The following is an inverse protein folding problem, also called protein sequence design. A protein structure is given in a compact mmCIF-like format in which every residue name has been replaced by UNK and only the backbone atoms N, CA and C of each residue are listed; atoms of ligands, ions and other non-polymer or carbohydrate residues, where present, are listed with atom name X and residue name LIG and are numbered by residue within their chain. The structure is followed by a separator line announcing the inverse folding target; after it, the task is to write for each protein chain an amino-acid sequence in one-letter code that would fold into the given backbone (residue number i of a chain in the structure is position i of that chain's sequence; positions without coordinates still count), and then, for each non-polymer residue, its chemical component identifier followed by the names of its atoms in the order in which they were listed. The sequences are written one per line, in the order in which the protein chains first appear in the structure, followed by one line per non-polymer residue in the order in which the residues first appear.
data_IF_599764575121
#
_entry.id   IF_599764575121
#
_cell.length_a   1.000
_cell.length_b   1.000
_cell.length_c   1.000
_cell.angle_alpha   90.00
_cell.angle_beta   90.00
_cell.angle_gamma   90.00
#
_symmetry.space_group_name_H-M   'P 1'
#
loop_
_entity.id
_entity.type
_entity.pdbx_description
1 polymer ?
#
# COMPACT_ATOMS: atom_id res chain seq x y z
N UNK A 1 -1.20 3.80 -22.08
CA UNK A 1 -0.48 4.95 -22.57
C UNK A 1 0.91 4.60 -23.74
N UNK A 2 1.34 5.38 -24.79
CA UNK A 2 2.82 4.56 -25.58
C UNK A 2 3.77 4.53 -24.43
N UNK A 3 4.53 3.75 -24.83
CA UNK A 3 6.45 3.76 -23.87
C UNK A 3 7.22 5.06 -24.08
N UNK A 4 6.41 5.68 -25.12
CA UNK A 4 6.95 7.02 -25.37
C UNK A 4 6.38 8.50 -24.59
N UNK A 5 5.47 8.08 -24.30
CA UNK A 5 4.29 8.76 -23.14
C UNK A 5 5.03 8.81 -21.66
N UNK A 6 5.51 7.78 -21.24
CA UNK A 6 5.69 7.35 -19.49
C UNK A 6 7.04 8.11 -19.78
N UNK A 7 8.13 7.85 -20.64
CA UNK A 7 9.29 8.79 -20.71
C UNK A 7 9.12 10.11 -20.61
N UNK A 8 8.52 10.61 -21.59
CA UNK A 8 8.40 11.59 -21.54
C UNK A 8 7.63 12.65 -19.93
N UNK A 9 6.94 11.70 -19.66
CA UNK A 9 6.67 11.99 -17.99
C UNK A 9 7.88 12.09 -17.34
N UNK A 10 8.31 11.14 -16.91
CA UNK A 10 9.25 10.79 -15.89
C UNK A 10 10.25 11.56 -15.86
N UNK A 11 10.59 12.47 -17.66
CA UNK A 11 11.69 13.12 -17.74
C UNK A 11 11.17 14.88 -17.27
N UNK A 12 10.18 14.98 -17.46
CA UNK A 12 9.65 16.15 -17.39
C UNK A 12 9.41 16.15 -15.46
N UNK A 13 9.67 15.09 -14.94
CA UNK A 13 9.30 15.10 -13.24
C UNK A 13 10.87 15.03 -13.02
N UNK A 14 12.02 15.02 -13.89
CA UNK A 14 13.08 14.98 -13.48
C UNK A 14 13.43 16.53 -13.26
N UNK A 15 13.46 16.99 -14.66
CA UNK A 15 13.22 18.36 -14.66
C UNK A 15 12.56 18.84 -13.80
N UNK A 16 11.45 19.14 -13.59
CA UNK A 16 11.12 19.76 -12.41
C UNK A 16 11.31 19.50 -10.94
N UNK A 17 12.02 18.52 -10.40
CA UNK A 17 12.43 17.95 -9.05
C UNK A 17 14.39 18.76 -9.18
N UNK A 18 15.05 18.63 -10.41
CA UNK A 18 15.86 19.36 -10.70
C UNK A 18 15.71 20.69 -10.52
N UNK A 19 15.12 21.26 -11.10
CA UNK A 19 14.69 22.94 -10.71
C UNK A 19 14.23 22.97 -9.39
N UNK A 20 13.46 22.57 -8.74
CA UNK A 20 13.47 22.77 -7.47
C UNK A 20 14.18 22.53 -6.49
N UNK A 21 15.37 21.77 -6.57
CA UNK A 21 16.66 21.54 -5.68
C UNK A 21 17.02 23.31 -5.55
N UNK A 22 17.55 23.51 -7.05
CA UNK A 22 18.23 24.72 -7.70
C UNK A 22 17.64 25.63 -6.63
N UNK A 23 16.35 25.73 -7.23
CA UNK A 23 15.83 27.30 -6.40
C UNK A 23 15.51 27.28 -4.97
N UNK A 24 15.61 25.99 -4.35
CA UNK A 24 15.67 26.00 -2.47
C UNK A 24 17.23 26.13 -2.22
N UNK A 25 18.12 25.27 -3.23
CA UNK A 25 19.52 25.69 -2.72
C UNK A 25 20.19 27.03 -3.20
N UNK A 26 19.73 27.71 -3.74
CA UNK A 26 19.78 29.26 -4.60
C UNK A 26 19.32 30.26 -2.99
N UNK A 27 18.22 29.87 -3.06
CA UNK A 27 17.18 30.39 -1.61
C UNK A 27 18.14 30.71 0.23
N UNK A 28 18.32 29.67 0.40
CA UNK A 28 19.29 28.95 1.49
C UNK A 28 20.55 29.18 1.57
N UNK A 29 21.06 29.75 0.65
CA UNK A 29 22.68 30.21 0.39
C UNK A 29 22.15 31.83 0.48
N UNK A 30 21.14 32.56 -0.12
CA UNK A 30 20.95 33.99 -0.12
C UNK A 30 20.77 34.37 1.04
N UNK A 31 19.65 33.11 2.08
CA UNK A 31 19.20 33.61 3.47
C UNK A 31 20.72 33.59 4.16
N UNK A 32 21.20 32.59 4.26
CA UNK A 32 22.60 32.23 4.85
C UNK A 32 23.74 33.41 4.92
N UNK A 33 23.69 33.82 3.43
CA UNK A 33 24.51 35.12 2.95
C UNK A 33 24.62 36.21 3.45
N UNK A 34 22.91 36.66 3.90
CA UNK A 34 22.27 38.05 4.21
C UNK A 34 21.66 37.60 6.17
N UNK A 35 22.13 36.70 6.44
CA UNK A 35 21.69 36.62 8.10
C UNK A 35 22.79 36.18 8.98
N UNK A 36 23.83 36.85 9.14
CA UNK A 36 25.40 36.50 9.64
C UNK A 36 25.08 36.03 11.02
N UNK A 37 23.36 36.74 11.64
CA UNK A 37 23.59 36.43 13.05
C UNK A 37 22.49 34.73 13.14
N UNK A 38 22.50 34.29 12.13
CA UNK A 38 21.72 33.29 11.92
C UNK A 38 20.57 32.88 13.06
N UNK A 39 19.16 34.61 12.59
CA UNK A 39 18.41 34.25 13.27
C UNK A 39 17.36 33.30 12.59
N UNK A 40 17.23 33.37 11.15
CA UNK A 40 16.75 32.18 10.32
C UNK A 40 17.00 30.61 10.13
N UNK A 41 17.85 29.97 11.24
CA UNK A 41 18.42 29.27 10.97
C UNK A 41 17.78 28.06 10.42
N UNK A 42 16.26 28.10 10.93
CA UNK A 42 15.45 27.30 10.86
C UNK A 42 15.07 27.08 9.65
N UNK A 43 15.00 28.10 8.94
CA UNK A 43 14.51 28.46 7.35
C UNK A 43 15.44 27.87 6.92
N UNK A 44 16.35 28.49 6.99
CA UNK A 44 17.63 27.57 6.05
C UNK A 44 18.05 26.01 6.28
N UNK A 45 17.70 26.05 7.58
CA UNK A 45 17.45 24.51 7.75
C UNK A 45 16.39 23.65 6.66
N UNK A 46 14.96 24.00 6.71
CA UNK A 46 13.96 24.22 5.90
C UNK A 46 14.27 23.79 4.59
N UNK A 47 14.90 24.76 3.90
CA UNK A 47 15.25 25.00 2.33
C UNK A 47 16.21 23.96 1.75
N UNK A 48 16.96 23.56 2.77
CA UNK A 48 18.49 22.58 2.79
C UNK A 48 17.90 21.15 2.38
N UNK A 49 16.81 20.77 3.41
CA UNK A 49 16.17 19.73 3.15
C UNK A 49 15.50 19.53 2.48
N UNK A 50 14.24 20.44 1.76
CA UNK A 50 13.93 20.95 0.40
C UNK A 50 14.38 20.21 -0.50
N UNK A 51 15.57 21.04 -1.24
CA UNK A 51 16.96 20.58 -1.79
C UNK A 51 17.47 19.45 -2.04
N UNK A 52 17.90 18.40 -0.58
CA UNK A 52 18.25 17.56 -0.42
C UNK A 52 17.37 16.16 -0.69
N UNK A 53 16.06 16.53 -0.57
CA UNK A 53 14.95 15.60 -0.92
C UNK A 53 14.62 15.64 -2.59
N UNK A 54 15.00 17.00 -3.02
CA UNK A 54 14.28 17.25 -4.25
C UNK A 54 15.53 16.79 -5.50
N UNK A 55 16.90 17.00 -5.09
CA UNK A 55 17.73 16.30 -5.91
C UNK A 55 18.09 14.70 -5.57
N UNK A 56 17.88 14.16 -4.24
CA UNK A 56 17.78 12.21 -4.39
C UNK A 56 16.71 12.23 -5.08
N UNK A 57 15.36 12.57 -4.96
CA UNK A 57 14.49 12.32 -6.80
C UNK A 57 14.81 12.77 -7.58
N UNK A 58 15.63 13.70 -8.28
CA UNK A 58 15.58 13.90 -9.60
C UNK A 58 17.08 12.68 -9.92
N UNK A 59 17.99 12.42 -8.75
CA UNK A 59 18.78 11.39 -8.98
C UNK A 59 18.61 9.85 -9.09
N UNK A 60 17.10 9.63 -8.64
CA UNK A 60 16.15 8.62 -8.98
C UNK A 60 16.24 8.37 -10.06
N UNK A 61 15.25 8.86 -10.65
CA UNK A 61 14.13 9.21 -11.39
C UNK A 61 15.23 9.42 -12.97
N UNK A 62 16.70 10.11 -12.44
CA UNK A 62 17.70 9.84 -13.07
C UNK A 62 17.99 8.53 -13.70
N UNK A 63 18.35 7.67 -12.72
CA UNK A 63 18.41 6.71 -12.38
C UNK A 63 17.76 5.34 -13.67
N UNK A 64 16.40 5.11 -12.87
CA UNK A 64 15.39 4.77 -13.73
C UNK A 64 15.30 4.96 -15.38
N UNK A 65 14.77 6.31 -15.57
CA UNK A 65 15.55 6.70 -17.21
C UNK A 65 16.46 5.93 -17.84
N UNK A 66 17.45 6.16 -17.36
CA UNK A 66 18.74 5.79 -18.10
C UNK A 66 18.31 4.01 -18.13
N UNK A 67 17.78 3.38 -17.13
CA UNK A 67 17.33 2.34 -17.22
C UNK A 67 16.80 1.21 -17.68
N UNK A 68 15.58 2.36 -18.30
CA UNK A 68 14.39 2.09 -18.63
C UNK A 68 14.23 2.38 -19.97
N UNK A 69 14.61 3.57 -20.31
CA UNK A 69 14.77 4.67 -21.39
C UNK A 69 15.98 4.93 -21.69
N UNK A 70 16.73 4.19 -22.64
CA UNK A 70 17.86 5.20 -22.70
C UNK A 70 18.07 6.04 -23.64
N UNK A 71 17.09 5.74 -24.74
CA UNK A 71 17.13 7.16 -25.72
C UNK A 71 16.67 7.97 -25.45
N UNK A 72 15.96 8.43 -24.17
CA UNK A 72 15.13 9.23 -23.61
C UNK A 72 16.04 10.43 -23.06
N UNK A 73 16.31 12.13 -24.21
CA UNK A 73 17.00 13.46 -24.03
C UNK A 73 16.23 13.79 -22.51
N UNK A 74 17.55 14.20 -21.51
CA UNK A 74 17.42 14.42 -20.05
C UNK A 74 18.58 15.94 -20.44
N UNK A 75 19.19 16.19 -21.12
CA UNK A 75 19.91 17.47 -21.49
C UNK A 75 21.29 17.10 -20.99
N UNK A 76 21.72 16.34 -19.76
CA UNK A 76 23.13 16.12 -19.17
C UNK A 76 23.73 14.81 -19.34
N UNK A 77 24.91 14.45 -20.26
CA UNK A 77 25.49 13.12 -20.60
C UNK A 77 26.02 12.44 -19.47
N UNK A 78 25.92 13.39 -18.17
CA UNK A 78 26.36 13.21 -16.66
C UNK A 78 25.24 13.70 -15.84
N UNK A 79 24.08 13.35 -16.12
CA UNK A 79 22.93 14.08 -15.20
C UNK A 79 23.49 13.63 -13.76
N UNK A 80 23.00 12.12 -13.13
CA UNK A 80 23.38 11.59 -11.69
C UNK A 80 24.72 12.43 -10.85
N UNK A 81 25.34 12.31 -11.80
CA UNK A 81 27.06 12.98 -11.28
C UNK A 81 26.60 15.00 -10.96
N UNK A 82 26.23 15.60 -12.02
CA UNK A 82 25.61 16.73 -11.80
C UNK A 82 24.67 16.99 -10.36
N UNK A 83 23.88 16.43 -10.32
CA UNK A 83 23.26 16.51 -9.15
C UNK A 83 23.51 16.27 -7.91
N UNK A 84 24.35 15.24 -8.06
CA UNK A 84 25.31 15.11 -7.13
C UNK A 84 26.31 16.39 -6.57
N UNK A 85 26.88 16.78 -7.95
CA UNK A 85 28.01 17.71 -7.71
C UNK A 85 27.69 19.12 -7.34
N UNK A 86 26.34 19.32 -7.88
CA UNK A 86 26.12 20.82 -7.95
C UNK A 86 25.01 21.09 -7.15
N UNK A 87 24.38 20.15 -6.48
CA UNK A 87 23.01 19.86 -5.45
C UNK A 87 23.08 19.09 -4.09
N UNK A 88 23.86 17.88 -4.26
CA UNK A 88 23.58 17.51 -2.94
C UNK A 88 24.93 17.86 -1.89
N UNK A 89 25.75 18.11 -2.81
CA UNK A 89 27.51 18.23 -2.33
C UNK A 89 27.20 19.89 -1.61
N UNK A 90 27.03 20.59 -2.20
CA UNK A 90 26.48 22.09 -1.94
C UNK A 90 25.93 22.55 -0.40
N UNK A 91 24.42 21.44 -1.12
CA UNK A 91 23.78 21.73 0.52
C UNK A 91 24.34 21.11 1.51
N UNK A 92 24.91 20.27 1.58
CA UNK A 92 25.21 19.66 2.86
C UNK A 92 26.80 20.16 3.16
N UNK A 93 27.23 20.73 2.53
CA UNK A 93 28.38 21.93 2.75
C UNK A 93 27.78 22.66 3.74
N UNK A 94 27.12 23.66 3.21
CA UNK A 94 26.22 24.36 3.76
C UNK A 94 25.31 24.18 5.05
N UNK A 95 24.58 22.86 5.21
CA UNK A 95 24.45 22.30 6.20
C UNK A 95 25.58 22.28 7.60
N UNK A 96 26.93 22.02 7.20
CA UNK A 96 27.69 21.57 7.81
C UNK A 96 28.74 23.04 8.41
N UNK A 97 28.83 23.56 7.39
CA UNK A 97 29.12 25.00 7.47
C UNK A 97 28.31 26.02 8.90
N UNK A 98 27.06 25.62 8.94
CA UNK A 98 26.26 26.15 9.78
C UNK A 98 25.89 25.63 11.28
N UNK A 99 26.53 24.26 11.41
CA UNK A 99 26.73 24.20 12.19
C UNK A 99 25.52 23.30 12.76
N UNK A 100 24.52 23.17 11.53
CA UNK A 100 23.42 22.03 11.50
C UNK A 100 23.82 20.94 11.20
N UNK A 101 24.24 20.07 12.54
CA UNK A 101 24.67 18.40 12.37
C UNK A 101 23.36 17.89 11.41
N UNK A 102 23.95 16.69 10.73
CA UNK A 102 23.64 15.63 9.84
C UNK A 102 22.65 14.90 11.37
N UNK A 103 21.46 15.13 12.17
CA UNK A 103 20.92 14.19 12.98
C UNK A 103 20.62 12.89 11.92
N UNK A 104 20.57 11.42 12.50
CA UNK A 104 20.87 10.51 11.69
C UNK A 104 19.35 10.40 11.43
N UNK A 105 18.65 10.52 12.52
CA UNK A 105 16.94 11.08 12.30
C UNK A 105 16.58 11.52 11.49
N UNK A 106 17.29 12.76 11.39
CA UNK A 106 16.66 13.78 10.27
C UNK A 106 17.09 14.06 8.95
N UNK A 107 18.52 13.14 8.57
CA UNK A 107 18.61 12.75 7.40
C UNK A 107 18.17 11.74 6.81
N UNK A 108 17.81 10.97 8.09
CA UNK A 108 16.75 9.74 7.15
C UNK A 108 15.60 9.81 6.86
N UNK A 109 14.95 11.18 7.90
CA UNK A 109 12.95 12.14 7.30
C UNK A 109 13.66 12.61 6.51
N UNK A 110 14.50 13.12 5.83
CA UNK A 110 14.77 14.34 4.74
C UNK A 110 15.08 13.32 3.12
N UNK A 111 16.09 12.73 3.30
CA UNK A 111 16.49 11.55 2.35
C UNK A 111 16.07 10.71 2.21
N UNK A 112 14.91 10.08 2.35
CA UNK A 112 13.91 8.84 1.95
C UNK A 112 12.59 9.42 1.06
N UNK A 113 12.22 9.01 -0.28
CA UNK A 113 11.62 9.71 -0.70
C UNK A 113 10.15 9.36 -0.02
N UNK A 114 9.43 11.07 0.00
CA UNK A 114 8.09 10.90 -0.38
C UNK A 114 7.04 10.11 0.86
N UNK A 115 7.40 9.11 1.43
CA UNK A 115 6.60 8.55 2.75
C UNK A 115 6.42 9.06 3.82
N UNK A 116 7.90 9.98 3.89
CA UNK A 116 7.14 10.70 5.49
C UNK A 116 7.02 12.04 5.08
N UNK A 117 6.73 13.11 4.57
CA UNK A 117 5.66 13.96 4.28
C UNK A 117 4.21 13.85 4.56
N UNK A 118 3.64 12.63 3.43
CA UNK A 118 2.71 11.93 3.50
C UNK A 118 2.35 11.16 5.31
N UNK A 119 3.76 10.82 5.70
CA UNK A 119 3.32 10.10 6.99
C UNK A 119 3.24 11.33 8.45
N UNK A 120 4.14 12.33 8.37
CA UNK A 120 3.35 13.60 8.95
C UNK A 120 2.61 14.26 8.65
N UNK A 121 2.30 14.41 7.35
CA UNK A 121 0.74 15.09 7.40
C UNK A 121 -0.72 14.21 8.05
N UNK A 122 -0.33 12.33 7.62
CA UNK A 122 -1.35 11.64 8.03
C UNK A 122 -0.81 12.06 10.05
N UNK A 123 -0.01 11.37 10.37
CA UNK A 123 0.16 11.69 11.59
C UNK A 123 -0.55 12.84 12.35
N UNK A 124 -0.21 14.12 11.71
CA UNK A 124 -0.35 15.06 12.51
C UNK A 124 -2.10 15.46 11.93
N UNK A 125 -2.92 14.61 11.28
CA UNK A 125 -3.89 14.07 10.53
C UNK A 125 -5.04 13.24 11.07
N UNK A 126 -4.66 12.71 11.98
CA UNK A 126 -4.99 11.20 12.14
C UNK A 126 -6.26 11.51 12.98
N UNK A 127 -6.34 12.49 13.62
CA UNK A 127 -7.59 13.09 13.94
C UNK A 127 -8.92 13.44 13.08
N UNK A 128 -8.32 14.20 11.87
CA UNK A 128 -9.54 14.26 10.84
C UNK A 128 -9.68 13.24 9.69
N UNK A 129 -8.60 12.47 9.36
CA UNK A 129 -8.58 11.53 8.34
C UNK A 129 -10.06 10.46 8.76
N UNK A 130 -10.47 10.40 9.79
CA UNK A 130 -11.40 9.39 9.61
C UNK A 130 -12.58 10.22 9.72
N UNK A 131 -13.13 11.84 9.86
CA UNK A 131 -13.70 12.80 10.20
C UNK A 131 -14.31 13.26 8.97
N UNK A 132 -14.22 13.00 7.83
CA UNK A 132 -14.70 13.88 6.76
C UNK A 132 -14.97 12.85 5.54
N UNK A 133 -15.33 12.19 5.10
CA UNK A 133 -15.80 10.83 4.13
C UNK A 133 -15.04 9.62 4.41
N UNK A 134 -16.48 8.68 4.65
CA UNK A 134 -16.06 6.82 4.66
C UNK A 134 -15.92 6.70 3.23
N UNK A 135 -15.13 6.06 3.36
CA UNK A 135 -14.44 5.29 2.07
C UNK A 135 -14.46 3.82 2.45
N UNK A 136 -15.16 2.86 2.12
CA UNK A 136 -15.18 1.06 1.85
C UNK A 136 -14.00 0.58 2.64
N UNK A 137 -14.08 -0.31 3.50
CA UNK A 137 -12.66 -1.13 3.57
C UNK A 137 -12.38 -1.52 2.52
N UNK A 138 -11.20 -1.70 1.95
CA UNK A 138 -10.48 -2.32 1.04
C UNK A 138 -9.93 -3.12 1.33
N UNK A 139 -9.51 -3.79 2.21
CA UNK A 139 -8.65 -4.97 2.52
C UNK A 139 -9.38 -5.62 3.89
N UNK A 140 -9.41 -6.58 4.02
CA UNK A 140 -9.43 -7.44 5.42
C UNK A 140 -8.69 -9.21 5.34
N UNK A 141 -8.52 -9.10 6.81
CA UNK A 141 -7.84 -10.56 6.89
C UNK A 141 -8.13 -10.78 8.32
N UNK A 142 -8.17 -12.10 8.62
CA UNK A 142 -8.29 -12.87 9.94
C UNK A 142 -7.19 -12.49 10.97
N UNK A 143 -7.01 -12.15 11.89
CA UNK A 143 -5.40 -12.13 12.60
C UNK A 143 -4.74 -13.30 12.55
N UNK A 144 -3.93 -12.96 11.86
CA UNK A 144 -3.03 -14.85 12.48
C UNK A 144 -2.09 -14.57 13.49
N UNK A 145 -2.46 -16.11 13.79
CA UNK A 145 -2.83 -16.46 15.41
C UNK A 145 -3.86 -16.21 16.31
N UNK A 146 -5.27 -15.60 15.80
CA UNK A 146 -6.18 -15.01 16.61
C UNK A 146 -7.38 -15.51 15.70
N UNK A 147 -8.37 -16.52 15.95
CA UNK A 147 -9.08 -16.54 14.87
C UNK A 147 -10.14 -15.82 15.59
N UNK A 148 -10.41 -14.99 16.50
CA UNK A 148 -11.54 -14.27 16.18
C UNK A 148 -10.93 -12.82 16.12
N UNK A 149 -10.25 -12.66 15.87
CA UNK A 149 -10.31 -10.86 15.73
C UNK A 149 -9.69 -10.53 14.16
N UNK A 150 -9.97 -9.37 13.42
CA UNK A 150 -9.72 -9.28 12.16
C UNK A 150 -9.47 -8.14 11.78
N UNK A 151 -8.83 -7.75 11.09
CA UNK A 151 -7.99 -6.93 10.77
C UNK A 151 -8.37 -6.18 9.38
N UNK A 152 -8.98 -4.48 9.52
CA UNK A 152 -9.83 -4.09 8.37
C UNK A 152 -9.28 -2.94 7.94
N UNK A 153 -8.70 -2.51 6.54
CA UNK A 153 -8.02 -1.73 5.84
C UNK A 153 -8.83 -0.78 5.14
N UNK A 154 -9.07 0.58 5.49
CA UNK A 154 -9.62 1.34 4.16
C UNK A 154 -8.25 2.51 4.51
N UNK A 155 -8.38 3.08 3.15
CA UNK A 155 -7.52 4.27 2.62
C UNK A 155 -5.52 3.77 3.42
N UNK A 156 -5.30 4.74 4.55
CA UNK A 156 -4.20 4.75 5.22
C UNK A 156 -4.25 3.84 6.35
N UNK A 157 -5.70 3.58 6.66
CA UNK A 157 -6.19 3.71 8.77
C UNK A 157 -6.60 2.26 8.12
N UNK A 158 -6.52 1.29 9.52
CA UNK A 158 -6.74 0.28 9.82
C UNK A 158 -7.35 0.36 11.33
N UNK A 159 -8.48 -0.84 11.52
CA UNK A 159 -9.19 -1.71 13.00
C UNK A 159 -8.78 -2.50 12.83
N UNK A 160 -8.76 -3.29 13.85
CA UNK A 160 -9.08 -4.45 14.76
C UNK A 160 -10.29 -4.79 15.23
N UNK A 161 -11.13 -5.53 14.51
CA UNK A 161 -12.38 -5.98 14.88
C UNK A 161 -12.34 -7.80 15.02
N UNK A 162 -13.47 -7.66 16.59
CA UNK A 162 -13.92 -9.15 16.70
C UNK A 162 -15.19 -8.69 16.02
N UNK A 163 -15.23 -9.41 14.80
CA UNK A 163 -16.59 -10.25 13.79
C UNK A 163 -17.61 -10.64 14.60
N UNK A 164 -17.54 -11.56 15.52
CA UNK A 164 -18.77 -11.99 16.33
C UNK A 164 -19.97 -12.75 15.08
N UNK A 165 -19.93 -13.63 14.54
CA UNK A 165 -20.60 -13.69 13.51
C UNK A 165 -22.25 -14.54 13.89
N UNK A 166 -22.97 -13.85 13.13
CA UNK A 166 -24.55 -14.56 13.40
C UNK A 166 -25.62 -13.31 13.89
N UNK A 167 -24.46 -12.39 14.58
CA UNK A 167 -25.35 -11.34 15.18
C UNK A 167 -24.61 -9.46 14.58
N UNK A 168 -25.04 -8.47 14.96
CA UNK A 168 -24.29 -7.27 14.53
C UNK A 168 -23.43 -6.75 15.79
N UNK A 169 -23.13 -7.52 16.69
CA UNK A 169 -22.45 -7.40 18.30
C UNK A 169 -20.82 -7.63 17.54
N UNK A 170 -20.14 -7.33 16.47
CA UNK A 170 -19.06 -6.93 16.19
C UNK A 170 -18.22 -5.91 17.21
N UNK A 171 -17.46 -6.05 17.47
CA UNK A 171 -17.06 -4.52 18.34
C UNK A 171 -15.40 -4.21 17.50
N UNK A 172 -14.79 -3.31 17.70
CA UNK A 172 -13.54 -2.63 17.41
C UNK A 172 -13.50 -3.17 18.75
N UNK A 173 -12.00 -3.59 18.72
CA UNK A 173 -10.81 -4.17 19.94
C UNK A 173 -9.68 -3.28 19.96
N UNK A 174 -9.62 -2.68 19.26
CA UNK A 174 -8.56 -1.27 19.06
C UNK A 174 -8.84 -0.16 18.56
N UNK A 175 -8.40 0.97 19.12
CA UNK A 175 -9.28 2.52 18.02
C UNK A 175 -8.77 2.58 16.66
N UNK A 176 -9.25 2.88 16.00
CA UNK A 176 -8.75 2.87 14.55
C UNK A 176 -6.87 3.58 14.85
N UNK A 177 -6.97 3.31 13.60
CA UNK A 177 -5.09 3.91 13.80
C UNK A 177 -4.75 3.84 11.97
N UNK A 178 -3.52 4.63 12.10
CA UNK A 178 -3.04 4.71 10.39
C UNK A 178 -2.46 3.06 10.70
N UNK A 179 -2.24 2.87 9.81
CA UNK A 179 -1.26 1.43 9.15
C UNK A 179 0.04 1.33 9.51
N UNK A 180 0.59 2.43 8.85
CA UNK A 180 1.73 2.74 9.47
C UNK A 180 2.43 3.29 11.08
N UNK A 181 1.41 3.28 11.96
CA UNK A 181 1.47 3.40 13.22
C UNK A 181 1.77 1.74 13.79
N UNK A 182 0.82 0.60 13.34
CA UNK A 182 0.78 -0.90 13.11
C UNK A 182 2.02 -1.38 12.86
N UNK A 183 2.58 -1.17 11.00
CA UNK A 183 3.77 -1.84 10.53
C UNK A 183 4.77 -0.72 9.97
N UNK A 184 5.34 0.24 10.73
CA UNK A 184 6.12 1.24 10.41
C UNK A 184 7.05 0.55 9.17
N UNK A 185 7.40 -0.43 8.87
CA UNK A 185 8.06 -0.95 8.16
C UNK A 185 7.64 -0.99 6.47
N UNK A 186 6.30 -0.79 6.42
CA UNK A 186 5.43 -0.54 5.08
C UNK A 186 5.92 0.82 4.77
N UNK A 187 6.38 1.71 5.45
CA UNK A 187 7.01 3.02 4.98
C UNK A 187 8.31 2.84 4.44
N UNK A 188 8.94 2.13 4.48
CA UNK A 188 9.78 1.75 3.73
C UNK A 188 9.88 1.24 2.62
N UNK A 189 9.04 0.36 2.09
CA UNK A 189 8.90 -0.03 0.39
C UNK A 189 7.52 0.59 0.64
N UNK A 190 7.01 2.38 0.68
CA UNK A 190 6.09 3.11 0.22
C UNK A 190 4.70 2.22 -0.28
N UNK A 191 4.06 1.12 0.87
CA UNK A 191 3.47 1.15 0.85
C UNK A 191 2.33 1.31 1.91
N UNK A 192 0.99 2.37 1.70
CA UNK A 192 0.47 3.04 2.50
C UNK A 192 -0.85 2.98 2.67
N UNK A 193 -1.57 2.58 1.33
CA UNK A 193 -2.90 1.46 1.27
C UNK A 193 -2.80 0.36 1.05
N UNK A 194 -3.52 -0.46 2.03
CA UNK A 194 -3.41 -1.97 1.49
C UNK A 194 -5.30 -2.03 0.96
N UNK A 195 -4.86 -2.54 -0.72
CA UNK A 195 -5.88 -2.69 -1.27
C UNK A 195 -6.43 -4.84 -1.33
N UNK A 196 -5.52 -5.24 -0.67
CA UNK A 196 -5.14 -6.77 -0.25
C UNK A 196 -4.38 -7.17 0.44
N UNK A 197 -4.55 -8.37 1.15
CA UNK A 197 -3.86 -8.59 2.53
C UNK A 197 -4.27 -10.50 1.98
N UNK A 198 -3.31 -10.95 2.33
CA UNK A 198 -3.39 -12.74 2.31
C UNK A 198 -2.46 -13.03 3.19
N UNK A 199 -2.68 -13.73 4.49
CA UNK A 199 -1.74 -14.28 5.73
C UNK A 199 -1.29 -15.23 4.99
N UNK A 200 0.25 -15.43 5.62
CA UNK A 200 0.86 -16.23 5.60
C UNK A 200 0.55 -17.89 6.11
N UNK A 201 -0.36 -18.53 6.15
CA UNK A 201 -1.05 -20.26 6.86
C UNK A 201 0.65 -20.75 7.06
N UNK A 202 1.57 -21.12 6.39
CA UNK A 202 2.31 -21.49 6.85
C UNK A 202 3.46 -20.92 7.94
N UNK A 203 3.08 -19.38 8.04
CA UNK A 203 4.30 -18.49 9.32
C UNK A 203 2.74 -18.05 9.86
N UNK A 204 2.66 -17.54 10.50
CA UNK A 204 1.33 -16.78 10.95
C UNK A 204 1.93 -15.49 11.69
N UNK A 205 2.69 -15.27 11.73
CA UNK A 205 4.41 -13.87 11.60
C UNK A 205 3.96 -13.20 10.45
N UNK A 206 3.91 -13.73 9.21
CA UNK A 206 3.88 -13.32 8.08
C UNK A 206 2.46 -12.89 7.66
N UNK A 207 2.64 -12.08 6.11
CA UNK A 207 1.55 -11.67 5.47
C UNK A 207 1.45 -10.93 4.82
N UNK A 208 1.34 -10.94 2.98
CA UNK A 208 1.15 -10.44 1.85
C UNK A 208 0.24 -9.15 1.89
N UNK A 209 0.83 -7.65 1.58
CA UNK A 209 0.05 -6.91 1.78
C UNK A 209 0.43 -6.21 -0.13
N UNK A 210 -1.05 -6.26 -0.84
CA UNK A 210 -0.96 -5.48 -1.99
C UNK A 210 -1.40 -4.46 -1.70
N UNK A 211 -0.70 -3.65 -3.21
CA UNK A 211 -1.05 -2.03 -2.85
C UNK A 211 -0.82 -1.86 -4.31
N UNK A 212 -1.66 -0.98 -4.94
CA UNK A 212 -1.57 -1.00 -6.50
C UNK A 212 -0.72 -2.45 -7.46
N UNK A 213 0.26 -2.21 -7.81
CA UNK A 213 0.59 -3.08 -9.06
C UNK A 213 2.02 -3.61 -7.99
N UNK A 214 2.07 -3.65 -6.50
CA UNK A 214 3.15 -4.04 -6.02
C UNK A 214 2.79 -4.72 -4.71
N UNK A 215 3.31 -5.77 -3.98
CA UNK A 215 3.32 -6.20 -3.04
C UNK A 215 4.30 -6.45 -2.17
N UNK A 216 4.74 -6.93 -1.21
CA UNK A 216 5.43 -7.14 0.02
C UNK A 216 4.99 -7.89 0.86
N UNK A 217 6.00 -8.97 1.43
CA UNK A 217 5.52 -10.04 2.72
C UNK A 217 6.37 -9.37 3.67
N UNK A 218 5.87 -9.44 4.59
CA UNK A 218 5.62 -8.48 5.93
C UNK A 218 5.77 -9.95 6.87
N UNK A 219 6.51 -9.30 8.03
CA UNK A 219 6.57 -9.67 9.22
C UNK A 219 5.86 -9.12 10.21
N UNK A 220 4.60 -9.18 10.24
CA UNK A 220 3.53 -8.46 11.22
C UNK A 220 3.93 -8.64 12.82
N UNK A 221 4.33 -9.35 13.21
CA UNK A 221 5.00 -9.54 14.17
C UNK A 221 6.03 -8.68 14.94
N UNK A 222 7.00 -8.63 14.26
CA UNK A 222 8.02 -7.94 14.20
C UNK A 222 8.75 -6.32 13.51
N UNK A 223 7.29 -6.41 12.48
CA UNK A 223 7.16 -5.12 11.92
C UNK A 223 8.68 -5.21 10.74
N UNK A 224 8.46 -5.69 10.18
CA UNK A 224 9.77 -5.89 9.78
C UNK A 224 9.79 -6.65 8.00
N UNK A 225 9.79 -5.59 6.80
CA UNK A 225 10.16 -6.50 4.89
C UNK A 225 10.64 -8.26 5.40
N UNK A 226 10.19 -8.97 4.73
CA UNK A 226 11.03 -10.37 4.30
C UNK A 226 11.25 -10.14 3.17
N UNK A 227 10.12 -9.50 2.35
CA UNK A 227 10.58 -9.71 0.94
C UNK A 227 9.73 -8.68 0.39
N UNK A 228 10.57 -7.68 -0.48
CA UNK A 228 10.05 -6.67 -1.49
C UNK A 228 10.26 -5.38 -0.93
N UNK A 229 9.67 -4.63 -1.79
CA UNK A 229 8.28 -4.55 -2.40
C UNK A 229 8.36 -4.85 -3.58
N UNK A 230 7.91 -5.51 -4.28
CA UNK A 230 8.11 -6.53 -5.81
C UNK A 230 6.51 -6.22 -6.77
N UNK A 231 6.77 -5.81 -8.21
CA UNK A 231 6.02 -5.63 -9.04
C UNK A 231 5.09 -7.34 -8.47
N UNK A 232 3.45 -7.17 -9.08
CA UNK A 232 2.97 -8.49 -8.53
C UNK A 232 2.86 -9.13 -9.54
N UNK A 233 3.41 -9.06 -11.00
CA UNK A 233 3.15 -9.71 -12.16
C UNK A 233 4.43 -10.08 -12.16
N UNK A 234 5.58 -9.69 -11.61
CA UNK A 234 6.89 -10.17 -11.69
C UNK A 234 7.20 -11.25 -10.46
N UNK A 235 6.64 -10.98 -9.07
CA UNK A 235 6.97 -11.63 -7.96
C UNK A 235 5.83 -12.88 -8.25
N UNK A 236 4.74 -13.08 -8.84
CA UNK A 236 3.33 -14.20 -8.54
C UNK A 236 3.24 -14.62 -10.30
N UNK A 237 4.05 -15.86 -11.03
CA UNK A 237 3.85 -16.51 -11.80
C UNK A 237 2.75 -16.73 -12.46
N UNK A 238 1.46 -17.42 -11.53
CA UNK A 238 0.45 -17.61 -11.33
C UNK A 238 -0.41 -16.95 -11.76
N UNK A 239 -0.70 -15.12 -10.97
CA UNK A 239 -1.11 -13.81 -11.30
C UNK A 239 -1.05 -13.13 -12.93
N UNK A 240 0.15 -13.07 -12.78
CA UNK A 240 0.68 -13.07 -14.40
C UNK A 240 0.47 -14.01 -15.32
N UNK A 241 0.12 -15.06 -15.32
CA UNK A 241 -0.71 -16.05 -16.16
C UNK A 241 -2.16 -16.01 -16.30
N UNK A 242 -2.60 -14.66 -14.97
CA UNK A 242 -4.21 -14.63 -15.01
C UNK A 242 -4.43 -13.08 -15.31
N UNK A 243 -3.14 -12.41 -15.84
CA UNK A 243 -3.33 -10.81 -16.18
C UNK A 243 -3.41 -10.13 -15.38
N UNK A 244 -3.48 -10.25 -13.70
CA UNK A 244 -3.77 -9.43 -12.40
C UNK A 244 -2.34 -8.78 -12.47
N UNK A 245 -2.91 -7.49 -12.48
CA UNK A 245 -1.79 -6.15 -12.49
C UNK A 245 -1.85 -5.83 -10.85
N UNK A 246 -3.70 -5.69 -10.48
CA UNK A 246 -3.72 -5.15 -8.98
C UNK A 246 -4.47 -6.34 -8.60
N UNK A 247 -4.66 -6.36 -7.14
CA UNK A 247 -5.42 -7.51 -6.73
C UNK A 247 -6.74 -6.81 -5.76
N UNK A 248 -7.82 -7.00 -5.89
CA UNK A 248 -8.53 -6.07 -4.63
C UNK A 248 -9.18 -6.77 -3.69
N UNK A 249 -9.08 -7.92 -3.96
CA UNK A 249 -9.34 -9.24 -2.45
C UNK A 249 -8.65 -10.48 -2.88
N UNK A 250 -8.31 -10.96 -1.26
CA UNK A 250 -7.80 -11.87 -1.23
C UNK A 250 -9.33 -12.87 -0.30
N UNK A 251 -9.17 -14.06 -0.54
CA UNK A 251 -10.03 -14.98 0.08
C UNK A 251 -9.03 -16.60 0.43
N UNK A 252 -8.90 -16.74 1.52
CA UNK A 252 -8.09 -18.29 1.73
C UNK A 252 -9.22 -19.06 1.12
N UNK A 253 -8.22 -20.14 0.80
CA UNK A 253 -9.32 -21.56 0.58
C UNK A 253 -9.80 -22.12 1.56
N UNK A 254 -11.11 -22.37 1.70
CA UNK A 254 -11.56 -23.05 3.20
C UNK A 254 -10.94 -24.15 3.25
N UNK A 255 -10.38 -24.92 2.54
CA UNK A 255 -10.25 -26.44 2.85
C UNK A 255 -8.77 -26.96 2.90
N UNK A 256 -8.01 -25.96 1.74
CA UNK A 256 -6.94 -26.06 1.36
C UNK A 256 -6.15 -25.00 1.63
N UNK A 257 -4.70 -25.00 2.44
CA UNK A 257 -4.19 -23.94 3.29
C UNK A 257 -3.13 -23.04 2.12
N UNK A 258 -2.63 -23.94 1.24
CA UNK A 258 -1.70 -23.31 0.36
C UNK A 258 -2.45 -22.87 -1.10
N UNK A 259 -4.32 -22.63 -0.54
CA UNK A 259 -4.76 -22.41 -2.26
C UNK A 259 -5.46 -21.06 -1.75
N UNK A 260 -5.63 -19.99 -2.41
CA UNK A 260 -6.34 -18.96 -2.57
C UNK A 260 -7.06 -18.12 -3.56
N UNK A 261 -8.50 -17.65 -3.53
CA UNK A 261 -8.74 -16.86 -4.11
C UNK A 261 -8.58 -15.72 -4.15
N UNK A 262 -8.01 -14.69 -5.57
CA UNK A 262 -7.74 -13.69 -5.88
C UNK A 262 -8.48 -13.12 -6.69
N UNK A 263 -8.90 -11.97 -6.14
CA UNK A 263 -9.98 -11.12 -7.24
C UNK A 263 -9.55 -9.86 -7.88
N UNK A 264 -9.90 -9.64 -9.04
CA UNK A 264 -8.89 -8.34 -9.81
C UNK A 264 -10.38 -7.72 -10.73
N UNK A 265 -10.97 -6.83 -10.96
CA UNK A 265 -11.79 -6.17 -11.10
C UNK A 265 -12.95 -7.02 -11.43
N UNK A 266 -13.69 -8.08 -12.38
CA UNK A 266 -14.56 -8.71 -12.82
C UNK A 266 -14.77 -9.90 -12.83
N UNK A 267 -13.10 -9.79 -12.66
CA UNK A 267 -12.07 -11.53 -12.41
C UNK A 267 -11.47 -12.13 -11.70
N UNK A 268 -11.48 -13.58 -11.27
CA UNK A 268 -10.89 -14.06 -10.18
C UNK A 268 -10.19 -15.00 -10.50
N UNK A 269 -9.21 -15.49 -9.83
CA UNK A 269 -8.42 -16.94 -9.94
C UNK A 269 -8.25 -17.62 -8.76
N UNK A 270 -7.91 -18.92 -8.92
CA UNK A 270 -7.33 -19.79 -7.82
C UNK A 270 -6.01 -19.75 -7.69
N UNK A 271 -5.41 -19.66 -6.94
CA UNK A 271 -3.82 -19.84 -6.89
C UNK A 271 -3.44 -20.23 -5.84
N UNK A 272 -2.27 -21.43 -6.10
CA UNK A 272 -2.22 -22.07 -5.13
C UNK A 272 -0.56 -21.98 -4.99
N UNK A 273 0.03 -21.32 -3.99
CA UNK A 273 0.96 -20.65 -3.40
C UNK A 273 1.90 -21.48 -2.48
N UNK A 274 2.84 -21.57 -2.21
CA UNK A 274 3.76 -22.10 -1.23
C UNK A 274 4.28 -20.37 -0.64
N UNK A 275 4.33 -20.27 0.97
CA UNK A 275 4.69 -19.43 1.61
C UNK A 275 6.21 -19.33 1.48
N UNK A 276 7.38 -18.78 1.38
CA UNK A 276 8.70 -19.25 0.82
C UNK A 276 9.32 -19.31 0.20
N UNK A 277 8.66 -19.65 -0.83
CA UNK A 277 8.93 -20.39 -2.21
C UNK A 277 8.87 -19.07 -3.05
N UNK A 278 9.60 -19.75 -3.93
CA UNK A 278 9.34 -18.91 -5.44
C UNK A 278 7.74 -19.11 -6.22
N UNK A 279 8.05 -20.28 -5.92
CA UNK A 279 7.26 -21.55 -7.18
C UNK A 279 5.56 -21.15 -6.62
N UNK A 280 4.77 -20.53 -7.50
CA UNK A 280 2.96 -20.08 -7.28
C UNK A 280 2.36 -21.17 -8.96
N UNK A 281 1.41 -21.51 -8.59
CA UNK A 281 0.31 -21.92 -10.01
C UNK A 281 -1.16 -21.60 -9.72
N UNK A 282 -1.39 -21.52 -11.01
CA UNK A 282 -2.73 -21.06 -11.09
C UNK A 282 -3.69 -22.76 -11.60
N UNK A 283 -4.50 -22.65 -10.29
CA UNK A 283 -5.53 -23.75 -10.46
C UNK A 283 -6.51 -23.24 -11.14
N UNK A 284 -7.49 -22.69 -10.85
CA UNK A 284 -8.53 -22.19 -11.65
C UNK A 284 -8.40 -20.37 -12.42
N UNK A 285 -8.62 -20.34 -13.54
CA UNK A 285 -8.74 -18.67 -13.56
C UNK A 285 -7.63 -18.11 -14.84
N UNK A 286 -8.10 -16.90 -15.33
CA UNK A 286 -8.72 -15.93 -14.61
C UNK A 286 -10.31 -16.57 -15.20
N UNK A 287 -11.02 -16.08 -14.59
CA UNK A 287 -12.57 -16.58 -14.74
C UNK A 287 -13.76 -15.40 -14.28
N UNK A 288 -14.76 -15.05 -15.02
CA UNK A 288 -15.89 -14.16 -14.58
C UNK A 288 -16.16 -14.16 -13.50
N UNK A 289 -16.11 -13.26 -12.15
CA UNK A 289 -16.62 -13.74 -10.79
C UNK A 289 -18.52 -14.04 -11.37
N UNK A 290 -19.32 -13.55 -11.94
CA UNK A 290 -20.41 -13.26 -12.28
C UNK A 290 -21.11 -15.05 -12.66
N UNK A 291 -19.84 -15.76 -13.32
CA UNK A 291 -20.42 -16.86 -14.30
C UNK A 291 -20.43 -17.69 -13.10
N UNK A 292 -18.94 -18.06 -12.11
CA UNK A 292 -18.64 -19.27 -11.27
C UNK A 292 -19.33 -19.18 -9.88
N UNK A 293 -19.65 -17.79 -9.13
CA UNK A 293 -20.13 -17.44 -8.40
C UNK A 293 -21.58 -17.12 -8.51
N UNK A 294 -22.43 -18.38 -8.47
CA UNK A 294 -23.82 -18.13 -8.26
C UNK A 294 -24.05 -16.87 -7.21
N UNK A 295 -23.71 -17.26 -6.34
CA UNK A 295 -24.40 -16.57 -5.12
C UNK A 295 -23.91 -15.19 -5.56
N UNK A 296 -22.88 -14.53 -5.71
CA UNK A 296 -22.55 -13.28 -5.61
C UNK A 296 -23.33 -12.73 -7.16
N UNK A 297 -23.38 -13.19 -8.38
CA UNK A 297 -23.90 -13.09 -9.08
C UNK A 297 -25.77 -12.68 -8.73
N UNK A 298 -26.23 -13.03 -7.75
CA UNK A 298 -27.76 -13.25 -7.12
C UNK A 298 -27.22 -11.97 -6.38
N UNK A 299 -26.39 -11.78 -6.04
CA UNK A 299 -26.45 -10.47 -4.85
C UNK A 299 -26.27 -9.42 -5.79
N UNK A 300 -26.15 -9.46 -6.85
CA UNK A 300 -25.51 -8.50 -7.93
C UNK A 300 -23.71 -7.68 -7.63
N UNK A 301 -23.00 -8.88 -7.21
CA UNK A 301 -21.71 -8.37 -6.95
C UNK A 301 -20.92 -9.26 -8.38
N UNK A 302 -20.36 -8.03 -9.13
CA UNK A 302 -19.79 -8.09 -10.12
C UNK A 302 -18.19 -7.97 -10.08
N UNK A 303 -17.61 -7.16 -8.94
CA UNK A 303 -16.18 -7.46 -8.50
C UNK A 303 -16.50 -7.60 -6.82
N UNK A 304 -15.90 -7.21 -6.10
CA UNK A 304 -15.18 -7.78 -4.73
C UNK A 304 -14.20 -6.84 -4.14
N UNK A 305 -14.54 -5.94 -3.76
CA UNK A 305 -13.56 -4.53 -2.53
C UNK A 305 -13.01 -5.55 -1.71
N UNK A 306 -13.71 -6.35 -0.63
CA UNK A 306 -13.07 -7.02 0.08
C UNK A 306 -13.38 -8.26 0.43
N UNK A 307 -12.98 -9.34 1.30
CA UNK A 307 -13.14 -11.23 1.21
C UNK A 307 -12.63 -11.29 2.59
N UNK A 308 -13.26 -12.10 3.49
CA UNK A 308 -12.61 -12.75 4.52
C UNK A 308 -13.72 -14.27 4.62
N UNK A 309 -12.99 -15.04 5.40
CA UNK A 309 -13.52 -16.17 6.43
C UNK A 309 -14.25 -15.85 7.11
N UNK A 310 -15.38 -16.62 7.60
CA UNK A 310 -16.30 -16.23 8.77
C UNK A 310 -15.47 -17.24 9.23
N UNK A 311 -15.29 -16.63 10.60
CA UNK A 311 -14.38 -17.02 11.73
C UNK A 311 -15.18 -17.99 12.56
N UNK A 312 -16.41 -18.28 12.86
CA UNK A 312 -17.14 -19.25 13.01
C UNK A 312 -17.61 -20.44 12.20
N UNK A 313 -17.24 -20.50 10.83
CA UNK A 313 -17.49 -21.31 10.24
C UNK A 313 -16.59 -21.14 8.67
N UNK A 314 -15.33 -21.96 8.59
CA UNK A 314 -14.83 -22.04 7.39
C UNK A 314 -15.15 -22.36 6.16
N UNK A 315 -16.11 -22.72 6.25
CA UNK A 315 -17.15 -22.90 4.75
C UNK A 315 -17.79 -21.82 4.26
N UNK A 316 -17.81 -20.68 5.19
CA UNK A 316 -18.50 -19.22 4.98
C UNK A 316 -17.34 -18.34 4.54
N UNK A 317 -17.83 -17.11 3.85
CA UNK A 317 -16.73 -16.08 4.25
C UNK A 317 -17.76 -15.04 3.78
N UNK A 318 -17.57 -13.95 4.24
CA UNK A 318 -17.79 -12.41 3.75
C UNK A 318 -17.15 -11.60 2.98
N UNK A 319 -18.13 -11.29 1.70
CA UNK A 319 -18.05 -10.55 0.86
C UNK A 319 -18.29 -8.99 1.07
N UNK A 320 -17.38 -8.23 0.63
CA UNK A 320 -18.01 -6.70 0.81
C UNK A 320 -17.44 -6.38 -0.98
N UNK A 321 -18.36 -5.04 -1.41
CA UNK A 321 -18.68 -4.63 -2.54
C UNK A 321 -19.40 -3.21 -2.10
N UNK A 322 -18.62 -1.81 -2.36
CA UNK A 322 -19.27 -0.94 -1.85
C UNK A 322 -20.11 -0.44 -0.65
N UNK A 323 -21.15 0.01 -0.26
CA UNK A 323 -21.48 -0.12 0.69
C UNK A 323 -22.20 -1.17 1.02
N UNK A 324 -22.40 -2.77 0.52
CA UNK A 324 -23.08 -3.97 1.01
C UNK A 324 -22.28 -4.90 1.02
N UNK A 325 -22.56 -6.00 1.56
CA UNK A 325 -22.00 -7.42 2.06
C UNK A 325 -23.19 -8.82 1.74
N UNK A 326 -22.82 -9.50 1.88
CA UNK A 326 -22.76 -10.96 1.96
C UNK A 326 -22.04 -11.94 2.45
N UNK A 327 -23.01 -12.63 3.43
CA UNK A 327 -22.10 -14.00 3.84
C UNK A 327 -22.40 -15.42 3.06
N UNK A 328 -21.50 -15.96 2.26
CA UNK A 328 -21.86 -16.82 1.34
C UNK A 328 -21.26 -18.51 2.01
N UNK A 329 -22.24 -19.44 1.90
CA UNK A 329 -21.33 -20.39 2.09
C UNK A 329 -20.61 -21.01 0.52
N UNK A 330 -19.82 -21.04 0.94
CA UNK A 330 -18.72 -21.51 -0.82
C UNK A 330 -18.92 -23.52 -0.43
N UNK A 331 -18.62 -23.62 -1.68
CA UNK A 331 -18.31 -24.93 -2.62
C UNK A 331 -17.11 -25.44 -3.17
N UNK A 332 -15.61 -25.06 -2.64
CA UNK A 332 -15.05 -25.31 -3.57
C UNK A 332 -14.76 -26.67 -4.76
N UNK A 333 -14.61 -25.95 -5.86
CA UNK A 333 -14.57 -26.90 -6.90
C UNK A 333 -16.03 -26.76 -7.79
N UNK A 334 -16.96 -26.14 -7.44
CA UNK A 334 -18.33 -26.26 -7.82
C UNK A 334 -18.57 -25.05 -7.95
N UNK A 335 -20.09 -24.77 -8.70
CA UNK A 335 -20.79 -23.92 -8.97
C UNK A 335 -22.29 -23.23 -7.88
N UNK A 336 -21.85 -24.37 -6.70
CA UNK A 336 -23.17 -24.16 -5.96
C UNK A 336 -23.20 -23.56 -4.73
N UNK A 337 -22.43 -22.44 -4.79
CA UNK A 337 -22.45 -21.66 -3.47
C UNK A 337 -23.79 -20.87 -3.58
N UNK A 338 -24.03 -20.42 -2.12
CA UNK A 338 -25.01 -20.14 -1.40
C UNK A 338 -25.26 -19.03 -0.52
N UNK A 339 -25.97 -18.23 -0.71
CA UNK A 339 -26.16 -17.22 0.20
C UNK A 339 -27.09 -17.29 1.64
N UNK A 340 -25.73 -17.31 2.65
CA UNK A 340 -26.62 -17.47 3.95
C UNK A 340 -26.90 -15.96 4.53
N UNK A 341 -26.53 -14.71 4.42
CA UNK A 341 -26.98 -13.16 4.67
C UNK A 341 -26.53 -12.25 3.32
N UNK A 342 -28.17 -11.57 3.40
CA UNK A 342 -27.27 -10.82 2.88
C UNK A 342 -28.12 -10.56 1.37
N UNK A 343 -27.65 -10.00 -0.04
CA UNK A 343 -27.31 -8.38 0.85
C UNK A 343 -27.81 -7.87 1.78
N UNK A 344 -26.76 -7.13 2.11
CA UNK A 344 -26.89 -5.82 3.61
C UNK A 344 -26.09 -4.98 3.50
N UNK A 345 -26.90 -4.15 3.81
CA UNK A 345 -26.01 -2.66 3.97
C UNK A 345 -24.75 -3.19 5.17
N UNK A 346 -23.18 -2.66 5.24
CA UNK A 346 -22.27 -2.89 6.23
C UNK A 346 -23.06 -2.50 7.11
N UNK A 347 -22.97 -0.98 7.24
CA UNK A 347 -23.51 -0.61 8.39
C UNK A 347 -24.68 -0.84 9.10
N UNK A 348 -25.12 -1.55 8.53
CA UNK A 348 -26.32 -2.32 9.76
C UNK A 348 -25.72 -3.66 9.98
N UNK A 349 -25.09 -4.51 9.70
CA UNK A 349 -24.16 -5.60 9.91
C UNK A 349 -23.26 -5.73 10.47
N UNK A 350 -22.28 -4.33 10.30
CA UNK A 350 -21.28 -4.32 10.96
C UNK A 350 -20.68 -3.15 11.62
N UNK A 351 -21.84 -2.55 12.80
CA UNK A 351 -21.86 -1.09 13.60
C UNK A 351 -20.08 -0.42 13.89
N UNK A 352 -19.21 -1.94 13.94
CA UNK A 352 -17.69 -1.28 14.78
C UNK A 352 -17.44 -0.77 13.42
N UNK A 353 -17.77 -1.10 12.06
CA UNK A 353 -17.06 -0.99 10.84
C UNK A 353 -17.31 0.61 10.10
N UNK A 354 -18.89 1.01 10.80
CA UNK A 354 -18.71 2.52 10.76
C UNK A 354 -18.75 3.40 11.48
N UNK A 355 -18.39 2.91 13.19
CA UNK A 355 -17.73 3.62 14.00
C UNK A 355 -16.45 3.86 13.65
N UNK A 356 -15.86 2.92 12.49
CA UNK A 356 -14.54 3.12 12.43
C UNK A 356 -14.59 4.27 10.94
N UNK A 357 -15.44 4.54 11.24
CA UNK A 357 -15.54 5.49 9.54
C UNK A 357 -15.43 5.00 8.18
N UNK A 358 -15.25 3.45 8.26
CA UNK A 358 -15.12 2.66 7.29
C UNK A 358 -16.34 2.48 6.27
N UNK A 359 -17.33 2.66 6.43
CA UNK A 359 -18.28 2.29 5.48
C UNK A 359 -19.71 3.05 6.02
#
# INVERSE_FOLDING_TARGET
MSHRSEADEMTARYHQQEEYAKIYLDHAQTIAANDPQQRRLGEVRHLLAETLRAAAEARRLRRDIEQFYPDADVGHDRAIDWVHDNLIVPARALLHDLGLCEDPEWMEQVCRPHGVQHYHRMRRSADHLFDKNCEPARACMMKPGDAQQAYFFADVGMAIIDPRPGGTGDVIVEKPMLIVQRWSCLVAVNIFTVDAVLSNRANKHEAYFFSGEFYALVNISEDRIVSGPKEIMSGWRSLQQAGFKTIDAVLPHPQNPSDAYFFSGEMYALVRYNPGELNDSLVIGPKVITNEWKSLRKAGFDYVDSAMTNPANSDEAYFFRGSDYVLVKIRPGTTDDSIVVGPKLVHNGWPSLKEALFY
#
